data_IF_718515552121
#
_entry.id   IF_718515552121
#
_cell.length_a   1.000
_cell.length_b   1.000
_cell.length_c   1.000
_cell.angle_alpha   90.00
_cell.angle_beta   90.00
_cell.angle_gamma   90.00
#
_symmetry.space_group_name_H-M   'P 1'
#
loop_
_entity.id
_entity.type
_entity.pdbx_description
1 polymer ?
#
# COMPACT_ATOMS: atom_id res chain seq x y z
N UNK A 1 6.15 9.00 16.52
CA UNK A 1 6.69 7.64 16.60
C UNK A 1 5.71 6.70 15.88
N UNK A 2 4.85 6.15 16.65
CA UNK A 2 3.95 4.79 15.89
C UNK A 2 2.39 5.91 15.48
N UNK A 3 2.38 7.08 15.87
CA UNK A 3 1.31 7.73 15.10
C UNK A 3 1.89 8.08 13.93
N UNK A 4 3.29 8.39 13.80
CA UNK A 4 3.75 8.32 12.05
C UNK A 4 3.12 7.51 11.11
N UNK A 5 3.93 6.46 12.23
CA UNK A 5 4.01 4.90 11.09
C UNK A 5 2.70 4.75 10.76
N UNK A 6 1.84 4.96 11.65
CA UNK A 6 0.19 4.04 11.48
C UNK A 6 -0.44 5.63 10.39
N UNK A 7 0.03 6.94 10.18
CA UNK A 7 -0.33 7.49 9.18
C UNK A 7 0.65 7.29 7.87
N UNK A 8 1.22 6.77 7.94
CA UNK A 8 2.63 6.16 6.71
C UNK A 8 1.18 4.88 6.47
N UNK A 9 0.96 4.11 6.77
CA UNK A 9 0.51 2.85 7.12
C UNK A 9 -1.09 3.34 6.25
N UNK A 10 -1.55 4.19 6.62
CA UNK A 10 -3.33 4.58 6.01
C UNK A 10 -2.48 5.59 4.73
N UNK A 11 -1.64 5.98 4.44
CA UNK A 11 -1.33 6.71 3.42
C UNK A 11 -1.04 5.92 2.02
N UNK A 12 -0.23 5.07 2.08
CA UNK A 12 -0.03 3.50 1.46
C UNK A 12 -1.08 2.63 1.19
N UNK A 13 -2.02 2.10 2.04
CA UNK A 13 -3.54 1.57 1.96
C UNK A 13 -4.00 2.38 0.84
N UNK A 14 -4.08 3.74 0.99
CA UNK A 14 -4.96 4.52 -0.02
C UNK A 14 -4.53 4.51 -1.12
N UNK A 15 -2.71 4.34 -1.88
CA UNK A 15 -2.54 4.02 -2.27
C UNK A 15 -2.38 3.09 -3.42
N UNK A 16 -2.48 2.08 -2.46
CA UNK A 16 -3.06 0.86 -2.88
C UNK A 16 -4.53 1.03 -3.37
N UNK A 17 -5.02 1.25 -3.17
CA UNK A 17 -6.58 1.03 -3.73
C UNK A 17 -6.75 1.81 -4.66
N UNK A 18 -5.91 3.13 -4.63
CA UNK A 18 -6.18 3.63 -5.53
C UNK A 18 -5.64 3.16 -7.24
N UNK A 19 -4.29 2.67 -7.11
CA UNK A 19 -3.54 1.99 -8.21
C UNK A 19 -4.58 0.37 -8.43
N UNK A 20 -4.82 -0.19 -7.72
CA UNK A 20 -6.16 -1.04 -7.65
C UNK A 20 -7.24 -0.77 -8.67
N UNK A 21 -7.82 0.45 -8.35
CA UNK A 21 -8.87 0.65 -9.40
C UNK A 21 -8.61 1.11 -10.62
N UNK A 22 -7.12 2.31 -10.21
CA UNK A 22 -6.92 2.23 -11.96
C UNK A 22 -6.22 0.96 -12.67
N UNK A 23 -5.72 -0.29 -12.24
CA UNK A 23 -5.86 -1.12 -13.01
C UNK A 23 -7.00 -2.05 -13.30
N UNK A 24 -7.96 -2.03 -12.84
CA UNK A 24 -9.05 -2.40 -12.95
C UNK A 24 -9.97 -1.41 -14.26
N UNK A 25 -9.88 -0.29 -13.93
CA UNK A 25 -10.21 0.60 -14.83
C UNK A 25 -9.11 0.70 -16.32
N UNK A 26 -7.85 -0.16 -16.75
CA UNK A 26 -7.26 -0.15 -17.50
C UNK A 26 -7.68 -1.20 -18.25
N UNK A 27 -7.50 0.18 -19.95
CA UNK A 27 -8.02 -1.24 -21.06
C UNK A 27 -7.33 -1.81 -21.53
N UNK A 28 -6.34 -1.96 -21.31
CA UNK A 28 -4.64 -2.30 -22.00
C UNK A 28 -3.93 -3.23 -20.73
N UNK A 29 -3.53 -4.36 -21.29
CA UNK A 29 -2.82 -5.23 -20.44
C UNK A 29 -1.68 -4.42 -19.96
N UNK A 30 -0.69 -3.64 -20.50
CA UNK A 30 0.33 -2.98 -20.34
C UNK A 30 0.11 -1.80 -19.28
N UNK A 31 -0.92 -1.40 -19.70
CA UNK A 31 -1.50 -0.04 -18.29
C UNK A 31 -1.93 -0.31 -16.96
N UNK A 32 -2.52 -2.14 -17.45
CA UNK A 32 -3.02 -2.83 -16.31
C UNK A 32 -1.71 -3.26 -15.00
N UNK A 33 -0.83 -3.78 -15.86
CA UNK A 33 0.25 -4.30 -15.28
C UNK A 33 1.40 -3.30 -14.71
N UNK A 34 1.19 -2.01 -15.00
CA UNK A 34 1.90 -1.30 -14.32
C UNK A 34 1.11 -0.83 -13.27
N UNK A 35 -0.31 -0.27 -13.21
CA UNK A 35 -0.90 -0.54 -12.24
C UNK A 35 -0.78 -1.24 -10.79
N UNK A 36 -0.99 -2.61 -11.17
CA UNK A 36 -0.86 -4.12 -10.57
C UNK A 36 0.43 -3.84 -9.71
N UNK A 37 1.60 -3.63 -10.50
CA UNK A 37 2.42 -3.30 -9.69
C UNK A 37 2.82 -2.43 -8.70
N UNK A 38 2.22 -1.13 -8.96
CA UNK A 38 2.17 -0.16 -8.08
C UNK A 38 1.32 -0.43 -6.87
N UNK A 39 0.27 -1.04 -7.06
CA UNK A 39 -0.56 -1.74 -6.08
C UNK A 39 0.24 -2.59 -5.29
N UNK A 40 0.71 -3.66 -5.56
CA UNK A 40 1.47 -4.35 -4.90
C UNK A 40 2.86 -3.64 -4.04
N UNK A 41 3.23 -3.11 -4.89
CA UNK A 41 4.22 -2.48 -3.96
C UNK A 41 3.83 -1.45 -2.60
N UNK A 42 2.81 -0.48 -2.75
CA UNK A 42 2.48 0.35 -1.92
C UNK A 42 1.53 -0.70 -0.62
N UNK A 43 1.10 -1.62 -1.13
CA UNK A 43 0.22 -2.72 -0.26
C UNK A 43 1.62 -3.61 0.98
N UNK A 44 2.95 -4.06 0.08
CA UNK A 44 3.88 -4.30 0.83
C UNK A 44 4.03 -3.22 1.54
N UNK A 45 4.39 -2.30 1.30
CA UNK A 45 5.19 -0.80 2.40
C UNK A 45 4.41 -0.88 3.85
N UNK A 46 2.77 -1.13 3.41
CA UNK A 46 1.78 -0.68 4.25
C UNK A 46 1.92 -2.65 5.75
N UNK A 47 2.13 -3.42 4.70
CA UNK A 47 1.70 -4.70 5.27
C UNK A 47 3.60 -4.53 6.36
N UNK A 48 4.59 -3.77 5.98
CA UNK A 48 6.05 -3.98 7.14
C UNK A 48 5.37 -3.03 8.12
N UNK A 49 5.06 -2.04 7.86
CA UNK A 49 4.77 -0.68 8.49
C UNK A 49 3.97 -1.45 9.92
N UNK A 50 2.95 -1.97 9.41
CA UNK A 50 2.08 -2.65 10.38
C UNK A 50 3.00 -3.24 11.26
N UNK A 51 3.81 -4.46 10.66
CA UNK A 51 4.35 -5.56 11.50
C UNK A 51 5.38 -4.17 12.68
N UNK A 52 6.21 -3.79 12.20
CA UNK A 52 7.03 -2.77 12.81
C UNK A 52 6.06 -2.16 13.90
N UNK A 53 4.78 -1.00 13.79
CA UNK A 53 4.26 -1.15 14.39
C UNK A 53 3.75 -1.84 15.74
N UNK A 54 3.25 -3.01 15.28
CA UNK A 54 3.09 -4.14 16.44
C UNK A 54 4.04 -4.77 17.31
N UNK A 55 5.25 -5.00 16.72
CA UNK A 55 6.66 -5.34 17.50
C UNK A 55 6.49 -4.19 18.08
N UNK A 56 6.51 -2.37 18.09
CA UNK A 56 6.57 -1.71 18.67
C UNK A 56 5.79 -1.22 19.76
N UNK A 57 4.24 -2.21 19.51
CA UNK A 57 3.40 -2.08 20.74
C UNK A 57 3.40 -3.21 21.73
N UNK A 58 4.74 -3.96 21.71
CA UNK A 58 4.64 -5.35 22.05
C UNK A 58 5.78 -5.20 23.39
N UNK A 59 6.22 -4.46 22.99
CA UNK A 59 7.64 -3.77 24.17
C UNK A 59 6.97 -2.64 25.23
#
# INVERSE_FOLDING_TARGET
>A
MVTELQIKVERYEIRAADYEEHARQAAEGPQRAFYEVLAGYYSGLATDFRQIIEKRKAV
#
